data_IF_231872621125
#
_entry.id   IF_231872621125
#
_cell.length_a   1.000
_cell.length_b   1.000
_cell.length_c   1.000
_cell.angle_alpha   90.00
_cell.angle_beta   90.00
_cell.angle_gamma   90.00
#
_symmetry.space_group_name_H-M   'P 1'
#
loop_
_entity.id
_entity.type
_entity.pdbx_description
1 polymer ?
#
# COMPACT_ATOMS: atom_id res chain seq x y z
N UNK A 1 -13.68 -25.95 -19.36
CA UNK A 1 -12.89 -25.89 -17.88
C UNK A 1 -13.36 -24.14 -17.42
N UNK A 2 -14.26 -24.44 -16.73
CA UNK A 2 -14.64 -23.43 -15.63
C UNK A 2 -13.32 -22.49 -15.25
N UNK A 3 -13.54 -20.97 -15.56
CA UNK A 3 -13.12 -19.77 -14.66
C UNK A 3 -13.55 -19.91 -13.38
N UNK A 4 -13.16 -20.51 -12.13
CA UNK A 4 -13.42 -20.90 -11.02
C UNK A 4 -12.86 -19.60 -10.28
N UNK A 5 -10.99 -19.46 -10.68
CA UNK A 5 -9.90 -18.78 -10.04
C UNK A 5 -10.36 -17.17 -9.94
N UNK A 6 -11.63 -16.87 -10.03
CA UNK A 6 -12.11 -14.81 -10.55
C UNK A 6 -12.71 -14.69 -9.01
N UNK A 7 -13.00 -15.51 -7.87
CA UNK A 7 -13.78 -15.34 -7.00
C UNK A 7 -12.75 -15.33 -5.46
N UNK A 8 -11.32 -15.89 -5.40
CA UNK A 8 -10.53 -15.84 -4.77
C UNK A 8 -9.36 -14.90 -4.92
N UNK A 9 -9.50 -13.15 -4.65
CA UNK A 9 -8.61 -12.32 -5.08
C UNK A 9 -6.97 -12.58 -4.24
N UNK A 10 -6.04 -13.34 -4.33
CA UNK A 10 -4.79 -13.81 -3.81
C UNK A 10 -4.33 -14.20 -5.19
N UNK A 11 -2.73 -14.05 -5.09
CA UNK A 11 -1.86 -14.69 -5.57
C UNK A 11 -0.50 -14.87 -4.71
N UNK A 12 0.34 -15.49 -5.12
CA UNK A 12 2.03 -15.68 -4.53
C UNK A 12 2.68 -15.74 -5.56
N UNK A 13 3.78 -15.18 -5.21
CA UNK A 13 4.74 -15.45 -6.46
C UNK A 13 6.41 -15.41 -5.95
N UNK A 14 7.57 -16.07 -6.30
CA UNK A 14 9.07 -15.91 -6.26
C UNK A 14 9.59 -15.48 -7.57
N UNK A 15 10.08 -14.26 -7.09
CA UNK A 15 11.10 -13.43 -8.10
C UNK A 15 12.64 -13.82 -7.35
N UNK A 16 13.47 -13.62 -8.37
CA UNK A 16 15.00 -14.02 -8.05
C UNK A 16 15.86 -13.59 -8.95
N UNK A 17 17.07 -12.89 -8.95
CA UNK A 17 17.72 -12.40 -10.12
C UNK A 17 19.39 -11.73 -9.51
N UNK A 18 19.95 -10.93 -10.71
CA UNK A 18 20.92 -10.07 -10.38
C UNK A 18 20.14 -8.46 -10.98
N UNK A 19 20.55 -7.50 -9.99
CA UNK A 19 19.87 -6.27 -10.49
C UNK A 19 18.11 -6.38 -10.27
N UNK A 20 17.22 -6.02 -11.25
CA UNK A 20 16.00 -5.83 -11.21
C UNK A 20 15.38 -6.80 -10.98
N UNK A 21 14.58 -7.17 -9.36
CA UNK A 21 13.89 -8.28 -9.41
C UNK A 21 12.66 -8.24 -9.33
N UNK A 22 12.07 -7.24 -9.05
CA UNK A 22 10.48 -7.01 -9.24
C UNK A 22 10.61 -5.11 -9.84
N UNK A 23 9.59 -5.50 -11.25
CA UNK A 23 9.54 -4.69 -11.94
C UNK A 23 8.59 -3.40 -11.19
N UNK A 24 8.53 -1.97 -11.13
CA UNK A 24 7.69 -1.29 -10.62
C UNK A 24 6.12 -2.04 -10.82
N UNK A 25 5.26 -2.05 -9.62
CA UNK A 25 3.82 -2.25 -9.78
C UNK A 25 3.39 -1.46 -8.72
N UNK A 26 2.04 -1.56 -9.02
CA UNK A 26 1.32 -0.84 -8.01
C UNK A 26 -0.21 -1.78 -7.62
N UNK A 27 -1.00 -2.27 -6.77
CA UNK A 27 -1.90 -2.75 -6.67
C UNK A 27 -3.32 -1.91 -5.93
N UNK A 28 -4.33 -1.32 -6.89
CA UNK A 28 -5.46 -0.14 -5.75
C UNK A 28 -5.89 -0.64 -4.59
N UNK A 29 -6.18 -2.06 -5.02
CA UNK A 29 -7.01 -2.34 -3.24
C UNK A 29 -6.30 -3.53 -3.09
N UNK A 30 -5.01 -4.14 -3.06
CA UNK A 30 -4.43 -5.05 -2.87
C UNK A 30 -3.30 -4.78 -1.75
N UNK A 31 -2.65 -5.58 -0.51
CA UNK A 31 -1.90 -5.50 0.26
C UNK A 31 -0.86 -6.74 -0.33
N UNK A 32 0.34 -6.18 -0.06
CA UNK A 32 1.18 -6.98 -0.32
C UNK A 32 1.98 -7.43 0.81
N UNK A 33 3.04 -8.62 0.98
CA UNK A 33 3.57 -9.17 2.04
C UNK A 33 5.14 -9.31 1.25
N UNK A 34 5.71 -9.32 1.47
CA UNK A 34 6.96 -9.65 1.15
C UNK A 34 8.23 -10.11 1.54
N UNK A 35 8.45 -11.31 1.50
CA UNK A 35 9.55 -11.98 2.40
C UNK A 35 10.91 -11.95 1.21
N UNK A 36 12.49 -11.30 1.82
CA UNK A 36 13.76 -11.82 1.71
C UNK A 36 14.04 -13.56 1.53
N UNK A 37 14.34 -14.03 0.91
CA UNK A 37 14.47 -15.59 0.56
C UNK A 37 16.26 -15.48 1.24
N UNK A 38 16.75 -14.33 -0.22
CA UNK A 38 18.02 -15.07 -0.30
C UNK A 38 19.09 -13.40 -0.26
N UNK A 39 19.91 -12.93 0.08
CA UNK A 39 20.77 -11.94 -0.03
C UNK A 39 20.08 -10.92 0.17
N UNK A 40 20.66 -9.62 0.07
CA UNK A 40 19.60 -8.34 0.35
C UNK A 40 19.16 -7.53 -0.95
N UNK A 41 18.08 -7.06 -0.41
CA UNK A 41 17.22 -6.30 -1.55
C UNK A 41 17.34 -4.52 -1.42
N UNK A 42 17.15 -3.50 -2.32
CA UNK A 42 16.35 -2.67 -2.18
C UNK A 42 15.35 -2.36 -2.42
N UNK A 43 14.41 -1.68 -1.87
CA UNK A 43 13.05 -1.42 -2.10
C UNK A 43 12.82 0.00 -2.27
N UNK A 44 12.78 0.55 -4.02
CA UNK A 44 12.35 1.71 -3.86
C UNK A 44 10.76 2.34 -4.05
N UNK A 45 10.18 3.01 -3.03
CA UNK A 45 9.07 3.62 -3.04
C UNK A 45 8.85 4.95 -2.87
N UNK A 46 8.17 5.35 -4.17
CA UNK A 46 8.93 7.10 -4.88
C UNK A 46 10.40 7.34 -4.02
N UNK A 47 10.69 8.21 -3.39
CA UNK A 47 11.73 8.93 -3.04
C UNK A 47 12.92 7.84 -2.19
N UNK A 48 11.63 7.13 -1.54
CA UNK A 48 12.40 6.37 0.01
C UNK A 48 12.92 5.23 -0.83
N UNK A 49 14.48 5.16 -0.30
CA UNK A 49 14.77 3.74 -0.33
C UNK A 49 14.80 2.97 1.25
N UNK A 50 14.51 1.77 1.21
CA UNK A 50 14.45 0.90 2.06
C UNK A 50 15.08 -0.42 2.06
N UNK A 51 16.33 -0.55 2.58
CA UNK A 51 16.94 -1.83 2.77
C UNK A 51 16.53 -3.19 3.75
N UNK A 52 15.94 -4.71 2.65
CA UNK A 52 15.72 -5.57 3.79
C UNK A 52 16.76 -6.57 3.26
N UNK A 53 17.37 -7.38 4.08
CA UNK A 53 17.86 -8.77 4.32
C UNK A 53 17.69 -9.74 4.49
N UNK A 54 17.56 -11.05 4.04
CA UNK A 54 17.99 -12.34 4.28
C UNK A 54 16.87 -12.64 5.84
N UNK A 55 15.43 -12.88 5.48
CA UNK A 55 14.27 -13.12 6.65
C UNK A 55 13.63 -11.90 6.90
N UNK A 56 13.71 -11.13 6.52
CA UNK A 56 12.61 -9.95 6.57
C UNK A 56 11.79 -9.89 5.72
N UNK A 57 10.77 -9.40 6.37
CA UNK A 57 9.52 -9.11 5.87
C UNK A 57 9.56 -7.55 5.70
N UNK A 58 8.94 -7.42 4.43
CA UNK A 58 8.50 -6.26 4.16
C UNK A 58 6.61 -6.14 3.65
N UNK A 59 5.82 -5.39 4.05
CA UNK A 59 4.64 -4.93 4.55
C UNK A 59 4.48 -3.51 3.26
N UNK A 60 4.21 -4.12 2.48
CA UNK A 60 3.85 -2.87 1.42
C UNK A 60 2.25 -2.46 1.27
N UNK A 61 1.52 -1.48 1.57
CA UNK A 61 0.06 -1.13 1.52
C UNK A 61 -0.60 -0.89 0.51
N UNK A 62 -2.16 -1.16 -0.13
CA UNK A 62 -2.43 -0.37 -1.56
C UNK A 62 -2.14 0.69 -1.95
N UNK A 63 -2.18 0.53 -3.26
CA UNK A 63 -2.25 1.75 -4.16
C UNK A 63 -0.79 2.39 -4.35
N UNK A 64 0.36 1.98 -2.93
CA UNK A 64 1.45 2.14 -3.11
C UNK A 64 2.31 1.54 -4.60
N UNK A 65 3.05 2.22 -5.18
CA UNK A 65 3.98 1.60 -5.77
C UNK A 65 5.69 1.43 -5.59
N UNK A 66 5.98 0.57 -5.77
CA UNK A 66 7.59 0.27 -5.62
C UNK A 66 8.37 -0.74 -6.39
N UNK A 67 9.46 -0.70 -6.27
CA UNK A 67 10.52 -1.84 -7.39
C UNK A 67 11.35 -2.13 -5.99
N UNK A 68 11.81 -3.57 -6.57
CA UNK A 68 12.65 -4.21 -6.21
C UNK A 68 14.15 -4.28 -6.62
N UNK A 69 14.87 -4.23 -6.37
CA UNK A 69 16.39 -4.33 -6.83
C UNK A 69 16.94 -5.35 -5.64
N UNK A 70 18.13 -6.05 -6.72
CA UNK A 70 19.11 -6.93 -5.51
C UNK A 70 19.99 -5.25 -5.14
N UNK A 71 20.48 -5.83 -3.72
CA UNK A 71 21.44 -4.88 -3.29
C UNK A 71 23.14 -5.76 -3.04
N UNK A 72 22.89 -7.19 -3.35
CA UNK A 72 23.67 -8.13 -3.31
C UNK A 72 23.83 -8.85 -5.46
N UNK A 73 24.74 -9.64 -5.47
CA UNK A 73 25.25 -10.24 -6.56
C UNK A 73 23.78 -11.13 -6.98
N UNK A 74 23.24 -11.36 -5.53
CA UNK A 74 21.94 -12.42 -6.32
C UNK A 74 21.07 -12.10 -4.93
N UNK A 75 19.67 -11.81 -5.36
CA UNK A 75 18.63 -11.86 -4.19
C UNK A 75 17.61 -12.38 -4.91
N UNK A 76 16.56 -13.49 -3.22
CA UNK A 76 15.35 -13.71 -3.81
C UNK A 76 14.21 -13.35 -2.94
N UNK A 77 13.13 -13.27 -3.44
CA UNK A 77 11.86 -12.65 -2.59
C UNK A 77 10.77 -13.82 -2.86
N UNK A 78 9.93 -13.92 -1.83
CA UNK A 78 8.68 -14.64 -2.04
C UNK A 78 7.54 -13.62 -1.80
N UNK A 79 6.61 -12.85 -2.36
CA UNK A 79 5.49 -12.35 -2.31
C UNK A 79 4.19 -13.04 -1.99
N UNK A 80 3.85 -12.15 -1.26
CA UNK A 80 2.31 -12.89 -1.13
C UNK A 80 1.16 -11.30 -1.53
N UNK A 81 -0.21 -11.23 -2.38
CA UNK A 81 -1.04 -10.26 -3.15
C UNK A 81 -2.14 -10.82 -2.34
N UNK A 82 -2.78 -10.25 -1.56
CA UNK A 82 -4.56 -10.08 -1.63
C UNK A 82 -5.00 -9.02 -1.69
N UNK A 83 -6.14 -9.06 -1.80
CA UNK A 83 -7.00 -7.96 -2.00
C UNK A 83 -7.82 -7.76 -0.60
N UNK A 84 -7.98 -6.31 -0.50
CA UNK A 84 -8.88 -5.98 1.38
C UNK A 84 -10.32 -7.08 1.44
N UNK A 85 -10.79 -7.16 -0.04
CA UNK A 85 -11.91 -7.88 0.36
C UNK A 85 -11.81 -9.08 0.84
N UNK A 86 -11.24 -10.05 0.98
CA UNK A 86 -10.47 -10.99 1.80
C UNK A 86 -11.23 -10.88 3.02
N UNK A 87 -10.59 -9.60 3.54
CA UNK A 87 -10.90 -9.53 4.89
C UNK A 87 -12.39 -8.75 4.95
N UNK A 88 -12.68 -7.68 4.27
CA UNK A 88 -13.94 -7.06 4.14
C UNK A 88 -15.19 -8.00 4.20
N UNK A 89 -15.01 -8.85 3.33
CA UNK A 89 -16.32 -9.91 3.49
C UNK A 89 -16.75 -10.25 4.67
N UNK A 90 -16.09 -10.37 5.85
CA UNK A 90 -16.54 -11.25 6.92
C UNK A 90 -16.60 -9.93 7.93
N UNK A 91 -16.64 -8.78 7.98
CA UNK A 91 -16.20 -7.64 8.76
C UNK A 91 -17.83 -7.18 9.58
N UNK A 92 -19.12 -7.93 9.45
CA UNK A 92 -19.46 -7.30 10.14
C UNK A 92 -19.69 -7.43 11.75
N UNK A 93 -19.27 -8.13 12.16
CA UNK A 93 -18.57 -8.18 13.43
C UNK A 93 -17.44 -7.84 13.62
N UNK A 94 -16.06 -7.41 13.25
CA UNK A 94 -15.11 -7.18 13.68
C UNK A 94 -14.70 -5.39 13.61
N UNK A 95 -14.08 -5.01 14.76
CA UNK A 95 -13.66 -4.11 14.87
C UNK A 95 -13.31 -3.26 13.61
N UNK A 96 -14.44 -2.57 12.65
CA UNK A 96 -13.79 -2.71 11.31
C UNK A 96 -13.13 -0.94 11.52
N UNK A 97 -13.08 0.12 12.67
CA UNK A 97 -12.46 1.11 13.27
C UNK A 97 -11.09 0.78 13.30
N UNK A 98 -10.72 -0.21 14.07
CA UNK A 98 -9.48 -0.74 13.90
C UNK A 98 -8.55 -1.39 12.95
N UNK A 99 -9.39 -1.88 12.02
CA UNK A 99 -8.70 -1.94 9.93
C UNK A 99 -8.86 -0.72 9.94
N UNK A 100 -9.44 0.21 9.47
CA UNK A 100 -9.49 1.28 9.25
C UNK A 100 -8.48 2.01 9.70
N UNK A 101 -7.87 2.12 11.07
CA UNK A 101 -6.89 2.63 11.52
C UNK A 101 -5.22 2.28 10.96
N UNK A 102 -5.52 1.11 10.78
CA UNK A 102 -4.21 0.20 10.00
C UNK A 102 -4.30 0.88 8.87
N UNK A 103 -5.32 0.25 8.03
CA UNK A 103 -5.27 0.63 6.53
C UNK A 103 -4.41 2.22 6.31
N UNK A 104 -5.30 3.35 7.08
CA UNK A 104 -4.70 5.12 7.23
C UNK A 104 -3.32 5.16 7.16
N UNK A 105 -2.77 4.27 8.45
CA UNK A 105 -1.60 4.76 9.03
C UNK A 105 -0.19 3.68 8.14
N UNK A 106 -0.90 2.66 7.48
CA UNK A 106 0.19 1.84 7.11
C UNK A 106 0.11 2.98 5.29
N UNK A 107 -0.98 3.04 5.14
CA UNK A 107 -1.29 3.60 3.65
C UNK A 107 0.13 4.28 2.81
N UNK A 108 0.74 4.76 3.53
CA UNK A 108 1.55 5.79 3.14
C UNK A 108 3.33 5.50 3.65
N UNK A 109 3.52 4.31 4.21
CA UNK A 109 4.88 4.09 4.84
C UNK A 109 5.02 2.21 4.40
N UNK A 110 6.09 1.91 3.92
CA UNK A 110 6.39 0.57 3.65
C UNK A 110 7.50 0.01 5.07
N UNK A 111 6.41 -0.83 5.91
CA UNK A 111 7.63 -0.87 7.11
C UNK A 111 8.30 -2.60 6.99
N UNK A 112 9.75 -2.64 7.46
CA UNK A 112 10.61 -3.67 7.45
C UNK A 112 10.12 -4.00 8.90
N UNK A 113 10.20 -5.40 8.58
CA UNK A 113 10.27 -6.26 10.06
C UNK A 113 11.50 -7.43 10.07
N UNK A 114 12.01 -6.81 10.41
CA UNK A 114 13.63 -7.24 10.91
C UNK A 114 13.35 -8.91 11.18
N UNK A 115 14.45 -9.41 10.92
CA UNK A 115 14.16 -10.90 12.00
C UNK A 115 14.38 -10.66 13.69
N UNK A 116 14.53 -9.62 13.82
CA UNK A 116 14.51 -9.81 15.74
C UNK A 116 12.96 -8.69 15.77
N UNK A 117 12.38 -8.96 15.00
CA UNK A 117 10.79 -8.16 14.70
C UNK A 117 10.11 -8.98 15.70
N UNK A 118 8.71 -8.68 16.80
CA UNK A 118 8.29 -9.47 17.19
C UNK A 118 7.01 -9.81 16.48
N UNK A 119 6.79 -9.12 15.65
CA UNK A 119 5.90 -9.44 14.15
C UNK A 119 6.17 -10.37 13.22
N UNK A 120 7.58 -10.44 13.23
CA UNK A 120 8.64 -11.54 12.09
C UNK A 120 7.87 -12.68 12.27
N UNK A 121 8.03 -13.57 13.53
CA UNK A 121 7.71 -15.14 13.42
C UNK A 121 6.99 -15.41 13.02
N UNK A 122 5.54 -14.68 13.12
CA UNK A 122 4.03 -14.66 12.71
C UNK A 122 4.15 -14.73 11.56
N UNK A 123 4.87 -13.84 10.54
CA UNK A 123 4.61 -13.45 9.33
C UNK A 123 5.62 -14.42 8.62
N UNK A 124 6.93 -15.22 8.73
CA UNK A 124 7.70 -15.93 8.71
C UNK A 124 6.38 -17.70 8.63
N UNK A 125 5.98 -17.79 9.72
CA UNK A 125 5.42 -19.34 9.90
C UNK A 125 3.96 -19.22 8.90
N UNK A 126 3.09 -18.42 8.87
CA UNK A 126 2.03 -17.92 7.90
C UNK A 126 2.40 -17.85 6.71
N UNK A 127 3.41 -17.03 6.47
CA UNK A 127 3.73 -17.12 4.90
C UNK A 127 4.22 -18.38 4.20
N UNK A 128 5.35 -18.88 4.79
CA UNK A 128 5.49 -20.63 4.56
C UNK A 128 4.04 -21.14 4.08
N UNK A 129 3.07 -21.43 5.39
CA UNK A 129 2.02 -22.52 5.37
C UNK A 129 1.52 -22.04 4.31
N UNK A 130 0.72 -20.23 3.94
CA UNK A 130 0.17 -19.82 2.19
C UNK A 130 0.74 -20.25 1.55
N UNK A 131 1.73 -20.39 1.45
CA UNK A 131 2.74 -20.87 0.10
C UNK A 131 2.57 -22.71 -0.05
N UNK A 132 2.68 -23.04 0.71
CA UNK A 132 2.96 -24.87 0.54
C UNK A 132 1.18 -25.00 0.27
N UNK A 133 0.27 -24.23 1.10
CA UNK A 133 -0.90 -24.65 0.53
C UNK A 133 -1.21 -23.84 -0.79
N UNK A 134 -0.96 -22.88 -1.61
CA UNK A 134 -1.22 -22.23 -2.35
C UNK A 134 -0.30 -22.74 -3.66
N UNK A 135 0.88 -23.83 -3.51
CA UNK A 135 1.52 -24.49 -4.72
C UNK A 135 0.46 -25.99 -4.31
N UNK A 136 0.40 -26.59 -3.31
CA UNK A 136 -0.02 -28.11 -3.46
C UNK A 136 -1.62 -28.17 -3.98
N UNK A 137 -2.40 -26.75 -3.80
CA UNK A 137 -3.89 -26.77 -3.89
C UNK A 137 -4.13 -28.03 -3.50
N UNK A 138 -4.79 -28.38 -2.80
CA UNK A 138 -5.00 -29.65 -1.95
C UNK A 138 -6.84 -29.04 -1.77
N UNK A 139 -7.66 -30.04 -1.51
CA UNK A 139 -8.97 -30.21 -1.39
C UNK A 139 -9.57 -28.66 -0.27
N UNK A 140 -9.85 -27.53 -0.35
CA UNK A 140 -10.32 -26.48 0.43
C UNK A 140 -8.96 -25.59 0.86
N UNK A 141 -7.87 -25.70 -0.23
CA UNK A 141 -6.70 -24.72 0.20
C UNK A 141 -7.13 -23.09 0.21
N UNK A 142 -7.59 -22.95 0.13
CA UNK A 142 -8.39 -21.63 0.19
C UNK A 142 -8.94 -21.20 1.66
N UNK A 143 -9.10 -21.94 2.25
CA UNK A 143 -9.77 -21.77 3.85
C UNK A 143 -8.60 -21.62 4.58
N UNK A 144 -7.55 -22.08 4.67
CA UNK A 144 -6.14 -22.20 5.16
C UNK A 144 -5.05 -20.89 5.04
N UNK A 145 -4.98 -20.41 3.71
CA UNK A 145 -4.71 -19.51 3.24
C UNK A 145 -5.15 -17.95 3.84
N UNK A 146 -6.93 -18.26 3.35
CA UNK A 146 -7.78 -17.12 4.71
C UNK A 146 -7.37 -17.10 6.23
N UNK A 147 -7.55 -18.18 6.40
CA UNK A 147 -6.84 -18.06 8.22
C UNK A 147 -5.39 -17.30 8.48
N UNK A 148 -4.42 -17.89 7.76
CA UNK A 148 -2.80 -17.42 7.82
C UNK A 148 -3.54 -16.03 7.49
N UNK A 149 -3.80 -15.56 6.38
CA UNK A 149 -3.95 -13.68 6.51
C UNK A 149 -4.53 -13.17 7.28
N UNK A 150 -5.76 -13.63 8.22
CA UNK A 150 -6.22 -13.19 9.15
C UNK A 150 -5.10 -12.96 10.30
N UNK A 151 -4.55 -14.47 11.05
CA UNK A 151 -3.70 -14.29 11.55
C UNK A 151 -2.08 -13.46 11.48
N UNK A 152 -2.01 -13.06 10.13
CA UNK A 152 -0.99 -12.04 10.08
C UNK A 152 -1.26 -10.34 10.28
N UNK A 153 -2.80 -10.07 9.47
CA UNK A 153 -3.00 -9.13 9.63
C UNK A 153 -3.44 -8.56 11.54
N UNK A 154 -3.87 -9.35 11.91
CA UNK A 154 -4.20 -9.54 13.47
C UNK A 154 -2.79 -9.00 14.02
N UNK A 155 -1.60 -9.66 13.81
CA UNK A 155 -0.23 -9.56 14.00
C UNK A 155 0.38 -7.61 13.74
N UNK A 156 0.10 -7.87 12.42
CA UNK A 156 0.04 -6.04 11.89
C UNK A 156 -0.67 -5.14 12.80
N UNK A 157 -1.53 -5.37 12.73
CA UNK A 157 -2.90 -4.89 13.58
C UNK A 157 -2.39 -4.35 15.34
N UNK A 158 -2.04 -5.28 15.95
CA UNK A 158 -1.61 -5.08 17.04
C UNK A 158 -0.26 -4.26 17.44
N UNK A 159 0.84 -4.66 16.26
CA UNK A 159 1.44 -3.76 16.31
C UNK A 159 1.55 -2.16 15.74
N UNK A 160 0.40 -2.07 14.69
CA UNK A 160 0.37 -0.82 14.72
C UNK A 160 -0.61 0.17 15.63
N UNK A 161 -1.56 -0.83 15.99
CA UNK A 161 -2.92 0.23 16.63
C UNK A 161 -2.74 -0.56 18.46
N UNK A 162 -1.90 -1.54 18.77
CA UNK A 162 -1.48 -1.75 20.43
C UNK A 162 -1.19 -0.80 21.44
N UNK A 163 -0.55 0.40 21.05
CA UNK A 163 0.34 0.93 21.80
C UNK A 163 -1.20 1.73 22.70
N UNK A 164 -0.62 1.31 24.35
CA UNK A 164 -1.71 1.80 25.34
C UNK A 164 -1.53 3.50 25.62
N UNK A 165 -0.48 4.25 25.38
CA UNK A 165 -0.44 5.80 25.50
C UNK A 165 -1.61 6.52 25.26
N UNK A 166 -1.45 7.65 25.92
CA UNK A 166 -2.83 8.64 25.67
C UNK A 166 -2.69 9.34 24.49
N UNK A 167 -1.60 9.74 23.36
CA UNK A 167 -0.88 9.73 22.02
C UNK A 167 -1.94 9.21 21.07
N UNK A 168 -1.42 8.12 21.51
CA UNK A 168 -1.63 6.94 20.38
C UNK A 168 -3.44 7.20 20.47
N UNK A 169 -4.01 6.89 21.86
CA UNK A 169 -5.48 7.33 22.02
C UNK A 169 -5.79 8.60 20.89
N UNK A 170 -5.48 9.74 21.51
CA UNK A 170 -5.83 10.91 20.62
C UNK A 170 -5.67 10.01 19.07
N UNK A 171 -4.36 10.03 18.35
CA UNK A 171 -4.32 9.88 17.00
C UNK A 171 -5.67 9.05 16.26
N UNK A 172 -6.16 7.38 16.89
CA UNK A 172 -7.07 6.72 17.15
C UNK A 172 -8.20 7.24 16.81
N UNK A 173 -8.49 8.61 17.84
CA UNK A 173 -9.93 9.20 17.48
C UNK A 173 -9.88 9.54 16.39
N UNK A 174 -8.78 10.86 16.15
CA UNK A 174 -8.64 11.50 15.20
C UNK A 174 -8.77 10.58 13.66
N UNK A 175 -8.24 9.77 13.45
CA UNK A 175 -8.11 9.02 12.29
C UNK A 175 -9.52 8.28 12.19
N UNK A 176 -10.10 7.74 13.28
CA UNK A 176 -12.10 7.99 12.85
C UNK A 176 -13.14 8.98 12.97
N UNK A 177 -12.54 10.15 13.31
CA UNK A 177 -12.77 11.37 12.83
C UNK A 177 -13.01 11.78 11.40
N UNK A 178 -11.68 11.56 11.12
CA UNK A 178 -10.94 11.77 9.55
C UNK A 178 -11.43 10.82 8.65
N UNK A 179 -12.20 9.41 9.49
CA UNK A 179 -13.08 8.34 8.13
C UNK A 179 -13.32 9.39 7.27
N UNK A 180 -14.44 9.72 7.27
CA UNK A 180 -15.27 10.33 6.11
C UNK A 180 -14.74 11.04 4.91
N UNK A 181 -14.13 11.81 5.81
CA UNK A 181 -12.74 12.95 4.84
C UNK A 181 -12.16 11.93 4.23
N UNK A 182 -11.36 10.77 4.54
CA UNK A 182 -10.79 9.94 3.66
C UNK A 182 -11.32 9.31 2.87
N UNK A 183 -12.60 8.38 3.01
CA UNK A 183 -13.49 7.67 1.95
C UNK A 183 -13.61 8.77 0.87
N UNK A 184 -14.21 9.94 1.38
CA UNK A 184 -14.32 11.13 0.13
C UNK A 184 -13.41 11.49 -0.87
N UNK A 185 -12.10 11.23 -0.37
CA UNK A 185 -10.75 11.65 -0.97
C UNK A 185 -10.66 10.75 -1.80
N UNK A 186 -10.76 9.35 -1.08
CA UNK A 186 -10.43 7.87 -2.29
C UNK A 186 -11.10 7.94 -3.49
N UNK A 187 -12.31 8.25 -3.05
CA UNK A 187 -13.76 7.92 -4.45
C UNK A 187 -13.61 9.37 -5.31
N UNK A 188 -13.19 10.95 -4.59
CA UNK A 188 -13.11 11.67 -5.51
C UNK A 188 -11.66 12.39 -5.69
N UNK A 189 -10.47 11.82 -5.40
CA UNK A 189 -9.43 12.46 -5.68
C UNK A 189 -9.09 13.04 -7.66
N UNK A 190 -10.00 12.59 -8.07
CA UNK A 190 -9.13 12.53 -9.70
C UNK A 190 -10.32 14.06 -10.03
N UNK A 191 -11.22 14.28 -9.41
CA UNK A 191 -11.86 16.01 -9.07
C UNK A 191 -11.51 17.01 -8.38
N UNK A 192 -11.76 18.23 -8.47
CA UNK A 192 -10.96 19.16 -7.49
C UNK A 192 -11.86 18.86 -6.26
N UNK A 193 -11.22 18.82 -5.56
CA UNK A 193 -11.41 18.83 -3.73
C UNK A 193 -10.65 20.10 -3.21
N UNK A 194 -11.82 20.90 -2.83
CA UNK A 194 -11.21 22.51 -1.37
C UNK A 194 -11.11 21.55 -0.06
N UNK A 195 -10.08 22.15 0.38
CA UNK A 195 -9.82 22.62 2.03
C UNK A 195 -10.72 22.39 2.78
N UNK A 196 -12.01 23.66 2.44
CA UNK A 196 -13.07 24.07 3.48
C UNK A 196 -13.83 22.85 3.13
N UNK A 197 -13.91 22.44 1.69
CA UNK A 197 -15.54 21.40 1.87
C UNK A 197 -14.73 19.98 2.74
N UNK A 198 -13.14 19.39 2.79
CA UNK A 198 -13.17 18.35 3.43
C UNK A 198 -13.41 18.97 5.37
N UNK A 199 -12.71 20.19 5.60
CA UNK A 199 -12.77 20.53 7.07
C UNK A 199 -14.31 20.69 7.19
N UNK A 200 -15.48 20.96 6.63
CA UNK A 200 -16.98 21.08 6.59
C UNK A 200 -17.61 19.85 7.15
N UNK A 201 -16.76 19.01 6.58
CA UNK A 201 -17.37 17.65 6.18
C UNK A 201 -17.50 17.07 7.80
N UNK A 202 -16.32 17.12 8.98
CA UNK A 202 -15.89 17.41 9.96
C UNK A 202 -16.04 18.18 11.58
N UNK A 203 -16.97 19.33 10.94
CA UNK A 203 -17.48 20.29 11.45
C UNK A 203 -16.08 21.48 12.10
N UNK A 204 -15.07 21.49 11.37
CA UNK A 204 -13.75 22.03 11.87
C UNK A 204 -13.33 23.26 11.21
N UNK A 205 -12.48 24.20 11.68
CA UNK A 205 -11.80 25.09 10.53
C UNK A 205 -10.65 24.36 9.87
N UNK A 206 -10.51 24.92 8.61
CA UNK A 206 -9.46 24.40 7.50
C UNK A 206 -8.18 24.83 8.33
N UNK A 207 -7.61 25.72 8.73
CA UNK A 207 -6.20 25.20 9.83
C UNK A 207 -6.30 24.03 10.93
N UNK A 208 -7.33 24.16 11.47
CA UNK A 208 -7.38 23.12 12.39
C UNK A 208 -7.62 21.49 11.62
N UNK A 209 -8.29 21.21 10.58
CA UNK A 209 -8.36 20.38 10.21
C UNK A 209 -6.92 19.48 9.67
N UNK A 210 -6.21 20.35 9.05
CA UNK A 210 -4.93 20.69 7.89
C UNK A 210 -3.98 20.05 9.05
N UNK A 211 -3.92 20.19 10.27
CA UNK A 211 -2.94 20.45 11.30
C UNK A 211 -3.07 19.11 12.01
N UNK A 212 -4.47 18.57 12.19
CA UNK A 212 -5.02 17.35 12.53
C UNK A 212 -4.80 15.95 11.34
N UNK A 213 -4.89 16.50 10.63
CA UNK A 213 -5.01 15.20 9.25
C UNK A 213 -3.29 15.33 9.00
N UNK A 214 -2.40 16.24 9.07
CA UNK A 214 -0.69 16.28 9.10
C UNK A 214 -0.42 15.39 10.34
N UNK A 215 -1.08 15.43 11.28
CA UNK A 215 -0.78 14.52 12.96
C UNK A 215 -1.00 13.51 12.97
N UNK A 216 -1.87 13.33 12.81
CA UNK A 216 -3.01 11.65 12.21
C UNK A 216 -2.34 10.96 11.54
N UNK A 217 -2.13 11.14 10.17
CA UNK A 217 -1.68 10.53 8.69
C UNK A 217 -0.80 10.68 8.36
N UNK A 218 0.10 11.85 9.24
CA UNK A 218 1.65 11.99 8.43
C UNK A 218 1.95 13.03 7.42
N UNK A 219 0.62 13.14 6.55
CA UNK A 219 0.93 14.31 5.70
C UNK A 219 -0.21 15.04 5.59
N UNK A 220 -0.06 16.41 4.60
CA UNK A 220 -1.03 17.27 4.42
C UNK A 220 -2.37 16.77 4.18
N UNK A 221 -3.72 17.62 3.91
CA UNK A 221 -4.98 16.89 2.77
C UNK A 221 -4.20 17.23 1.36
N UNK A 222 -3.20 17.97 0.98
CA UNK A 222 -2.79 18.05 -0.48
C UNK A 222 -1.73 17.32 -0.41
N UNK A 223 -0.84 16.52 -0.01
CA UNK A 223 0.09 15.88 0.00
C UNK A 223 -0.45 14.65 -0.41
N UNK A 224 -1.41 14.06 0.42
CA UNK A 224 -2.23 13.06 0.80
C UNK A 224 -3.05 12.42 -0.71
N UNK A 225 -3.89 13.60 -1.45
CA UNK A 225 -4.54 13.71 -2.89
C UNK A 225 -3.22 13.51 -4.12
N UNK A 226 -1.97 14.55 -3.43
CA UNK A 226 -1.32 14.41 -4.92
C UNK A 226 0.01 13.10 -5.09
N UNK A 227 -0.09 12.32 -3.63
CA UNK A 227 0.86 11.44 -3.48
C UNK A 227 -0.66 9.86 -4.45
N UNK A 228 -1.55 10.20 -4.14
CA UNK A 228 -3.00 8.90 -5.14
C UNK A 228 -2.95 9.34 -6.48
N UNK A 229 -3.06 10.94 -6.96
CA UNK A 229 -3.03 10.94 -7.94
C UNK A 229 -1.79 10.64 -8.90
N UNK A 230 -0.47 10.98 -8.16
CA UNK A 230 0.97 10.42 -8.86
C UNK A 230 0.70 8.64 -8.97
N UNK A 231 0.07 8.08 -8.00
CA UNK A 231 0.11 6.48 -7.85
C UNK A 231 -1.19 6.48 -9.24
N UNK A 232 -2.04 6.71 -9.47
CA UNK A 232 -2.93 6.47 -10.20
C UNK A 232 -2.24 6.88 -12.17
N UNK A 233 -1.45 8.03 -11.75
CA UNK A 233 -0.49 8.39 -13.29
C UNK A 233 0.32 7.11 -13.42
N UNK A 234 1.31 6.43 -13.10
CA UNK A 234 2.19 5.48 -12.69
C UNK A 234 1.39 4.33 -13.46
N UNK A 235 0.57 3.52 -13.11
CA UNK A 235 -0.36 2.59 -13.54
C UNK A 235 -0.77 3.49 -14.77
N UNK A 236 -1.68 4.20 -15.29
CA UNK A 236 -1.46 5.08 -16.59
C UNK A 236 -0.59 5.40 -18.04
N UNK A 237 0.52 5.61 -17.09
CA UNK A 237 1.81 5.84 -17.89
C UNK A 237 2.22 4.33 -17.94
N UNK A 238 2.27 3.33 -17.79
CA UNK A 238 2.19 1.69 -17.66
C UNK A 238 1.58 1.28 -19.02
N UNK A 239 0.30 1.11 -18.41
CA UNK A 239 -0.77 0.45 -19.48
C UNK A 239 -1.55 0.95 -20.51
N UNK A 240 -1.04 2.75 -20.52
CA UNK A 240 -1.99 3.04 -21.75
C UNK A 240 -0.87 3.99 -22.61
N UNK A 241 -1.73 4.30 -23.92
CA UNK A 241 -0.85 5.44 -24.57
C UNK A 241 -1.53 6.60 -24.73
N UNK A 242 -2.23 6.97 -23.49
CA UNK A 242 -2.46 8.64 -23.46
C UNK A 242 -1.21 9.74 -23.36
N UNK A 243 -1.54 10.81 -23.98
CA UNK A 243 -0.67 11.34 -23.71
C UNK A 243 -0.29 12.61 -22.37
N UNK A 244 0.71 12.72 -21.92
CA UNK A 244 0.96 13.42 -20.79
C UNK A 244 -0.44 14.74 -20.60
N UNK A 245 -0.85 15.11 -21.01
CA UNK A 245 -1.97 15.99 -21.02
C UNK A 245 -3.02 15.22 -20.52
N UNK A 246 -3.49 14.34 -21.44
CA UNK A 246 -4.91 13.48 -20.92
C UNK A 246 -4.72 12.75 -19.68
N UNK A 247 -3.60 12.02 -19.46
CA UNK A 247 -2.95 11.45 -18.38
C UNK A 247 -3.36 12.68 -17.04
N UNK A 248 -3.08 13.70 -17.11
CA UNK A 248 -3.31 14.87 -16.28
C UNK A 248 -4.34 15.19 -15.73
N UNK A 249 -4.96 15.08 -17.05
CA UNK A 249 -6.87 15.73 -16.49
C UNK A 249 -7.82 14.44 -15.89
N UNK A 250 -7.28 13.04 -16.55
CA UNK A 250 -7.96 11.97 -16.22
C UNK A 250 -6.95 11.72 -14.69
N UNK A 251 -6.39 12.44 -14.01
CA UNK A 251 -6.16 11.97 -12.64
C UNK A 251 -6.56 13.51 -11.74
N UNK A 252 -6.65 14.60 -12.40
CA UNK A 252 -7.46 15.63 -11.58
C UNK A 252 -6.46 16.41 -11.38
N UNK A 253 -5.30 16.68 -12.54
CA UNK A 253 -4.39 18.03 -12.33
C UNK A 253 -5.06 18.95 -13.28
N UNK A 254 -5.10 19.95 -12.66
CA UNK A 254 -5.99 21.22 -13.78
C UNK A 254 -4.84 21.76 -14.31
N UNK A 255 -3.34 21.60 -14.55
CA UNK A 255 -2.38 22.07 -15.10
C UNK A 255 -1.49 20.53 -15.81
N UNK A 256 -1.07 20.35 -16.98
CA UNK A 256 0.33 19.92 -17.03
C UNK A 256 1.26 19.68 -16.18
N UNK A 257 1.51 20.72 -16.32
CA UNK A 257 2.74 21.29 -16.12
C UNK A 257 3.10 21.05 -14.48
N UNK A 258 2.04 21.36 -13.59
CA UNK A 258 1.81 21.22 -12.61
C UNK A 258 1.88 19.58 -11.92
N UNK A 259 1.21 18.61 -12.94
CA UNK A 259 1.24 17.25 -12.67
C UNK A 259 2.70 17.11 -12.77
N UNK A 260 3.70 17.63 -13.80
CA UNK A 260 5.04 16.91 -13.84
C UNK A 260 5.81 17.61 -13.15
N UNK A 261 5.77 18.63 -12.19
CA UNK A 261 6.39 19.37 -11.10
C UNK A 261 5.99 18.16 -9.70
N UNK A 262 4.74 17.63 -9.54
CA UNK A 262 4.19 17.17 -8.90
C UNK A 262 4.81 15.54 -9.44
N UNK A 263 4.73 14.99 -10.15
CA UNK A 263 5.45 13.83 -10.52
C UNK A 263 7.06 13.40 -10.21
N UNK A 264 7.36 14.23 -10.95
CA UNK A 264 8.65 14.30 -10.77
C UNK A 264 9.45 14.17 -9.14
N UNK A 265 8.62 15.42 -8.33
CA UNK A 265 9.09 15.54 -6.82
C UNK A 265 8.88 14.13 -6.06
N UNK A 266 7.84 13.25 -6.75
CA UNK A 266 7.28 12.05 -5.86
C UNK A 266 8.22 10.66 -6.27
N UNK A 267 8.76 11.09 -7.80
CA UNK A 267 9.00 9.83 -8.14
C UNK A 267 10.52 10.41 -8.89
N UNK A 268 11.36 11.40 -8.65
CA UNK A 268 13.03 11.49 -8.75
C UNK A 268 12.92 11.40 -10.51
N UNK A 269 11.64 11.23 -10.96
CA UNK A 269 12.15 11.15 -12.43
C UNK A 269 10.97 11.52 -13.29
N UNK A 270 11.10 12.40 -14.31
CA UNK A 270 9.69 13.00 -15.62
C UNK A 270 8.86 11.36 -15.85
N UNK A 271 7.33 12.17 -15.90
CA UNK A 271 6.42 10.83 -16.72
C UNK A 271 6.86 10.03 -17.37
N UNK A 272 7.75 11.23 -18.26
CA UNK A 272 7.65 10.61 -20.07
C UNK A 272 9.03 9.67 -19.75
N UNK A 273 10.06 9.45 -18.77
CA UNK A 273 11.37 9.11 -18.75
C UNK A 273 10.52 8.00 -17.66
N UNK A 274 9.66 8.02 -17.00
CA UNK A 274 9.11 7.14 -16.14
C UNK A 274 8.36 6.13 -17.22
N UNK A 275 7.80 6.05 -18.12
CA UNK A 275 7.10 5.18 -19.04
C UNK A 275 8.10 5.32 -19.81
N UNK A 276 9.16 5.55 -20.37
CA UNK A 276 10.32 4.76 -21.57
C UNK A 276 11.08 3.85 -20.35
N UNK A 277 10.75 3.98 -18.87
CA UNK A 277 11.73 2.91 -18.43
C UNK A 277 10.94 1.57 -17.75
N UNK A 278 9.59 1.97 -17.95
CA UNK A 278 8.22 0.86 -17.77
C UNK A 278 8.12 -0.26 -18.93
N UNK A 279 8.43 -0.11 -19.79
CA UNK A 279 8.28 -0.59 -21.27
C UNK A 279 9.45 -0.78 -21.77
#
# INVERSE_FOLDING_TARGET
MHNEDTKFPFSMYKEAGEGRIVNSRSHANSMEIVEVTSGTVMVQIGTELVAAGEGDFLYIPPSMTFRVDAATDFASVRGMIFDISIIEENLENFDSEVFYMFYVQSKNRVTVFGTDHPVNPTLKRFMKESYDEYTEKEICYKLPIRANIYHMMTSLLRYYCGSKNELDRMIYHNVLRLRPVITYIDEHFREKIYIEELSAMINVSPDYFTKMFKESIGKTPIDYINGMRVNSAMELLCTSEMSMTEIADAIGFCNPNYFHKIFKQYMLTSPLAYRKSAK
#
